data_IF_953592249153
#
_entry.id   IF_953592249153
#
_cell.length_a   1.000
_cell.length_b   1.000
_cell.length_c   1.000
_cell.angle_alpha   90.00
_cell.angle_beta   90.00
_cell.angle_gamma   90.00
#
_symmetry.space_group_name_H-M   'P 1'
#
loop_
_entity.id
_entity.type
_entity.pdbx_description
1 polymer ?
#
# COMPACT_ATOMS: atom_id res chain seq x y z
N UNK A 1 48.22 -41.50 -26.15
CA UNK A 1 46.63 -41.38 -26.37
C UNK A 1 46.00 -41.73 -25.27
N UNK A 2 45.52 -40.14 -24.97
CA UNK A 2 44.69 -40.00 -23.39
C UNK A 2 43.11 -40.40 -23.88
N UNK A 3 42.77 -41.24 -22.72
CA UNK A 3 41.43 -41.92 -22.75
C UNK A 3 40.37 -40.37 -22.09
N UNK A 4 39.65 -40.09 -22.71
CA UNK A 4 38.64 -39.25 -22.38
C UNK A 4 37.08 -39.95 -21.92
N UNK A 5 36.98 -38.95 -20.58
CA UNK A 5 35.54 -39.44 -19.78
C UNK A 5 34.81 -39.39 -20.10
N UNK A 6 33.77 -39.56 -20.59
CA UNK A 6 32.36 -39.28 -21.18
C UNK A 6 31.38 -38.40 -19.90
N UNK A 7 30.76 -37.52 -19.91
CA UNK A 7 30.21 -37.11 -18.62
C UNK A 7 28.81 -37.79 -19.18
N UNK A 8 28.22 -38.50 -18.13
CA UNK A 8 26.94 -38.96 -17.93
C UNK A 8 25.70 -38.14 -18.25
N UNK A 9 24.52 -38.35 -18.62
CA UNK A 9 23.42 -37.06 -18.40
C UNK A 9 22.93 -37.45 -16.82
N UNK A 10 22.84 -36.51 -16.30
CA UNK A 10 22.31 -35.91 -14.98
C UNK A 10 20.42 -36.18 -14.72
N UNK A 11 20.00 -37.75 -14.16
CA UNK A 11 18.74 -37.92 -13.77
C UNK A 11 18.23 -37.34 -12.89
N UNK A 12 17.50 -35.83 -13.36
CA UNK A 12 16.64 -35.12 -12.44
C UNK A 12 15.59 -34.30 -12.71
N UNK A 13 14.22 -35.30 -13.80
CA UNK A 13 13.31 -34.47 -14.10
C UNK A 13 12.46 -33.17 -13.76
N UNK A 14 12.60 -32.31 -14.78
CA UNK A 14 11.46 -31.41 -14.67
C UNK A 14 10.30 -31.85 -14.05
N UNK A 15 10.00 -30.98 -13.09
CA UNK A 15 8.32 -31.23 -12.89
C UNK A 15 7.82 -30.51 -13.56
N UNK A 16 6.89 -30.78 -14.48
CA UNK A 16 5.68 -30.35 -15.66
C UNK A 16 4.72 -29.43 -15.22
N UNK A 17 5.06 -28.29 -14.91
CA UNK A 17 3.74 -27.34 -14.18
C UNK A 17 2.18 -27.41 -14.44
N UNK A 18 2.27 -28.44 -14.09
CA UNK A 18 0.28 -28.61 -14.09
C UNK A 18 -0.02 -27.69 -13.77
N UNK A 19 0.00 -26.54 -14.79
CA UNK A 19 -1.03 -25.72 -15.02
C UNK A 19 -2.58 -26.00 -15.01
N UNK A 20 -3.22 -25.74 -13.50
CA UNK A 20 -4.51 -25.76 -12.86
C UNK A 20 -5.09 -24.19 -13.02
N UNK A 21 -5.88 -24.15 -14.38
CA UNK A 21 -6.10 -23.12 -14.04
C UNK A 21 -6.84 -22.40 -13.01
N UNK A 22 -6.72 -21.09 -12.19
CA UNK A 22 -7.57 -20.57 -10.80
C UNK A 22 -8.88 -20.76 -11.27
N UNK A 23 -9.52 -20.90 -10.06
CA UNK A 23 -10.66 -20.73 -9.24
C UNK A 23 -11.44 -19.77 -10.22
N UNK A 24 -12.29 -19.75 -11.17
CA UNK A 24 -13.31 -18.26 -11.64
C UNK A 24 -13.08 -17.56 -10.06
N UNK A 25 -13.87 -17.74 -9.29
CA UNK A 25 -14.09 -16.92 -7.93
C UNK A 25 -12.97 -16.29 -7.74
N UNK A 26 -11.38 -16.76 -7.43
CA UNK A 26 -10.30 -15.89 -7.16
C UNK A 26 -9.90 -14.63 -8.89
N UNK A 27 -10.06 -15.04 -9.53
CA UNK A 27 -10.22 -14.38 -11.05
C UNK A 27 -10.60 -12.99 -10.56
N UNK A 28 -12.20 -13.15 -10.50
CA UNK A 28 -12.82 -12.32 -10.56
C UNK A 28 -12.92 -11.19 -8.95
N UNK A 29 -12.51 -11.57 -7.94
CA UNK A 29 -11.39 -10.70 -7.09
C UNK A 29 -10.74 -10.01 -7.22
N UNK A 30 -9.20 -10.62 -8.11
CA UNK A 30 -8.63 -9.58 -8.36
C UNK A 30 -8.97 -7.99 -9.31
N UNK A 31 -10.47 -9.30 -10.93
CA UNK A 31 -9.92 -8.36 -11.43
C UNK A 31 -10.51 -6.56 -10.49
N UNK A 32 -11.55 -6.96 -9.50
CA UNK A 32 -12.20 -5.82 -8.68
C UNK A 32 -10.75 -5.06 -7.94
N UNK A 33 -9.77 -5.44 -7.58
CA UNK A 33 -9.24 -4.89 -6.58
C UNK A 33 -7.85 -4.13 -7.65
N UNK A 34 -7.77 -4.35 -8.98
CA UNK A 34 -7.47 -3.82 -9.81
C UNK A 34 -8.55 -2.65 -10.96
N UNK A 35 -9.22 -2.64 -10.46
CA UNK A 35 -10.80 -1.37 -11.54
C UNK A 35 -10.88 -0.51 -10.74
N UNK A 36 -10.48 -1.20 -8.92
CA UNK A 36 -10.48 0.10 -7.99
C UNK A 36 -9.46 1.58 -7.68
N UNK A 37 -8.39 1.15 -8.33
CA UNK A 37 -7.39 1.87 -9.08
C UNK A 37 -7.28 2.78 -9.95
N UNK A 38 -8.31 2.57 -10.87
CA UNK A 38 -8.75 3.12 -12.33
C UNK A 38 -9.85 4.56 -11.83
N UNK A 39 -10.69 4.28 -10.36
CA UNK A 39 -11.24 5.50 -10.13
C UNK A 39 -10.85 6.67 -9.81
N UNK A 40 -11.67 7.72 -10.33
CA UNK A 40 -11.61 8.75 -10.14
C UNK A 40 -12.65 9.35 -8.93
N UNK A 41 -12.13 10.41 -8.27
CA UNK A 41 -12.88 11.07 -6.69
C UNK A 41 -13.93 12.64 -7.82
N UNK A 42 -15.15 12.39 -7.50
CA UNK A 42 -15.28 13.38 -8.20
C UNK A 42 -15.06 14.55 -7.14
N UNK A 43 -15.57 14.33 -6.01
CA UNK A 43 -15.57 14.91 -4.56
C UNK A 43 -14.43 14.24 -3.55
N UNK A 44 -13.42 15.09 -2.64
CA UNK A 44 -12.59 14.52 -1.87
C UNK A 44 -12.17 15.37 -0.68
N UNK A 45 -11.83 15.11 0.52
CA UNK A 45 -11.35 16.07 1.48
C UNK A 45 -9.93 15.47 1.28
N UNK A 46 -8.99 16.90 1.08
CA UNK A 46 -7.23 16.70 1.14
C UNK A 46 -6.65 17.13 2.28
N UNK A 47 -5.43 16.28 2.51
CA UNK A 47 -4.95 16.19 4.16
C UNK A 47 -3.69 16.46 3.59
N UNK A 48 -2.93 17.30 4.36
CA UNK A 48 -0.96 17.61 3.94
C UNK A 48 -0.84 17.76 5.23
N UNK A 49 1.22 17.50 5.72
CA UNK A 49 1.12 17.86 6.66
C UNK A 49 1.71 19.29 7.00
N UNK A 50 1.55 19.09 8.61
CA UNK A 50 1.10 20.23 8.73
C UNK A 50 3.13 21.05 8.84
N UNK A 51 2.76 22.23 7.97
CA UNK A 51 4.36 22.54 8.07
C UNK A 51 4.71 23.26 9.53
N UNK A 52 4.65 23.54 10.53
CA UNK A 52 5.22 23.49 11.96
C UNK A 52 6.03 22.38 11.96
N UNK A 53 5.73 21.30 11.45
CA UNK A 53 6.93 19.87 11.33
C UNK A 53 7.77 19.54 10.56
N UNK A 54 8.05 20.82 9.48
CA UNK A 54 9.23 20.26 8.37
C UNK A 54 10.49 20.21 8.52
N UNK A 55 10.89 20.46 10.44
CA UNK A 55 11.92 20.32 10.80
C UNK A 55 12.25 18.88 10.87
N UNK A 56 10.75 17.76 10.73
CA UNK A 56 10.93 16.40 10.96
C UNK A 56 11.63 15.80 9.91
N UNK A 57 12.81 14.69 10.01
CA UNK A 57 13.48 13.87 8.89
C UNK A 57 12.28 13.38 7.77
N UNK A 58 11.38 13.11 8.76
CA UNK A 58 10.25 12.32 7.57
C UNK A 58 9.13 13.25 7.06
N UNK A 59 9.15 14.55 7.33
CA UNK A 59 7.98 15.49 6.71
C UNK A 59 8.42 14.92 5.17
N UNK A 60 9.60 15.51 4.41
CA UNK A 60 9.38 15.49 2.73
C UNK A 60 8.54 13.79 1.94
N UNK A 61 8.72 12.67 3.30
CA UNK A 61 8.29 11.43 2.91
C UNK A 61 6.60 11.13 3.36
N UNK A 62 6.79 12.16 3.90
CA UNK A 62 5.10 12.18 4.46
C UNK A 62 3.87 11.89 3.42
N UNK A 63 2.64 11.27 3.34
CA UNK A 63 2.02 10.99 2.68
C UNK A 63 1.04 12.32 2.63
N UNK A 64 1.03 12.81 0.86
CA UNK A 64 -0.41 13.47 1.07
C UNK A 64 -1.82 12.59 0.80
N UNK A 65 -2.83 13.11 1.58
CA UNK A 65 -4.18 11.91 2.01
C UNK A 65 -5.05 12.57 0.82
N UNK A 66 -6.20 11.52 0.52
CA UNK A 66 -7.35 12.51 -0.25
C UNK A 66 -8.39 10.81 0.11
N UNK A 67 -9.18 11.81 0.64
CA UNK A 67 -10.39 11.00 0.74
C UNK A 67 -11.63 11.31 0.38
N UNK A 68 -11.77 10.36 0.01
CA UNK A 68 -12.90 10.35 -1.36
C UNK A 68 -14.57 10.91 -0.59
N UNK A 69 -15.69 11.94 -1.11
CA UNK A 69 -16.37 12.19 -0.55
C UNK A 69 -17.87 11.83 -1.23
N UNK A 70 -18.53 10.98 -0.82
CA UNK A 70 -19.50 10.42 -2.17
C UNK A 70 -20.64 11.65 -1.93
N UNK A 71 -21.15 12.01 -0.71
CA UNK A 71 -21.94 13.47 -0.78
C UNK A 71 -21.62 14.64 -0.73
N UNK A 72 -21.94 15.39 -1.64
CA UNK A 72 -21.79 16.75 -1.95
C UNK A 72 -22.26 17.62 -1.43
N UNK A 73 -23.38 17.25 -0.43
CA UNK A 73 -24.19 18.00 0.38
C UNK A 73 -22.82 18.56 1.88
N UNK A 74 -22.82 20.08 1.64
CA UNK A 74 -21.88 20.11 2.86
C UNK A 74 -22.29 20.62 4.04
N UNK A 75 -23.45 19.63 4.43
CA UNK A 75 -23.69 19.28 5.71
C UNK A 75 -23.71 18.34 6.02
N UNK A 76 -23.49 17.18 5.08
CA UNK A 76 -24.28 15.49 5.61
C UNK A 76 -23.56 14.16 5.84
N UNK A 77 -22.24 15.20 6.21
CA UNK A 77 -21.13 14.57 7.53
C UNK A 77 -20.74 15.75 7.97
N UNK A 78 -21.23 16.04 8.92
CA UNK A 78 -21.06 17.22 10.22
C UNK A 78 -19.89 17.10 10.67
N UNK A 79 -18.88 16.80 10.02
CA UNK A 79 -17.50 17.22 10.79
C UNK A 79 -17.23 18.36 11.11
N UNK A 80 -17.69 19.16 10.32
CA UNK A 80 -17.76 20.76 10.35
C UNK A 80 -17.81 21.89 11.37
N UNK A 81 -18.46 21.06 12.66
CA UNK A 81 -19.02 21.83 13.58
C UNK A 81 -18.36 22.04 15.14
N UNK A 82 -17.68 20.69 15.30
CA UNK A 82 -16.68 20.66 16.73
C UNK A 82 -15.40 20.60 16.01
N UNK A 83 -14.81 21.22 17.58
CA UNK A 83 -13.68 21.10 17.46
C UNK A 83 -12.93 19.66 17.41
N UNK A 84 -12.82 19.11 16.14
CA UNK A 84 -11.98 17.87 16.31
C UNK A 84 -11.01 17.31 16.46
N UNK A 85 -10.23 16.79 16.93
CA UNK A 85 -8.43 16.21 17.22
C UNK A 85 -8.18 16.70 15.70
N UNK A 86 -6.90 17.68 15.40
CA UNK A 86 -5.98 17.43 14.44
C UNK A 86 -5.88 16.24 13.94
N UNK A 87 -6.34 15.67 12.65
CA UNK A 87 -5.96 14.50 12.23
C UNK A 87 -4.12 13.88 12.90
N UNK A 88 -3.63 12.61 13.28
CA UNK A 88 -2.73 12.48 13.48
C UNK A 88 -2.36 11.42 13.06
N UNK A 89 -0.98 11.46 12.24
CA UNK A 89 -0.49 10.35 11.63
C UNK A 89 0.74 9.94 12.80
N UNK A 90 0.84 8.69 13.13
CA UNK A 90 1.96 8.30 13.40
C UNK A 90 2.54 7.45 13.06
N UNK A 91 4.18 7.92 13.17
CA UNK A 91 5.24 7.48 12.42
C UNK A 91 6.25 6.45 12.67
N UNK A 92 6.27 5.99 12.08
CA UNK A 92 7.68 4.71 12.78
C UNK A 92 8.32 4.19 11.05
N UNK A 93 10.34 4.37 11.86
CA UNK A 93 10.75 3.90 10.74
C UNK A 93 11.79 2.38 11.14
N UNK A 94 12.29 1.97 10.51
CA UNK A 94 12.77 0.50 10.79
C UNK A 94 14.01 0.54 9.19
N UNK A 95 15.42 -0.09 9.64
CA UNK A 95 16.42 -0.79 8.49
C UNK A 95 15.68 -2.39 8.83
N UNK A 96 15.52 -3.15 7.33
CA UNK A 96 15.06 -4.27 7.32
C UNK A 96 15.53 -4.88 6.31
N UNK A 97 16.03 -6.14 6.53
CA UNK A 97 16.66 -6.87 5.64
C UNK A 97 15.95 -7.20 4.21
N UNK A 98 16.15 -7.07 2.71
CA UNK A 98 15.35 -6.96 1.63
C UNK A 98 15.57 -8.14 0.85
N UNK A 99 15.90 -9.48 0.91
CA UNK A 99 16.32 -10.02 0.39
C UNK A 99 17.81 -9.78 0.94
N UNK A 100 19.16 -9.63 0.21
CA UNK A 100 20.42 -9.44 0.28
C UNK A 100 20.89 -8.04 0.71
N UNK A 101 19.68 -7.46 0.63
CA UNK A 101 20.11 -5.75 1.06
C UNK A 101 19.24 -4.88 2.29
N UNK A 102 19.92 -4.13 2.55
CA UNK A 102 19.01 -3.38 3.58
C UNK A 102 18.37 -2.35 3.15
N UNK A 103 17.42 -2.40 3.61
CA UNK A 103 16.13 -1.11 3.02
C UNK A 103 15.59 -0.53 4.24
N UNK A 104 15.42 0.72 4.25
CA UNK A 104 14.75 1.58 4.97
C UNK A 104 12.80 1.48 4.59
N UNK A 105 12.46 1.31 6.06
CA UNK A 105 10.95 1.34 5.92
C UNK A 105 10.51 2.21 6.72
N UNK A 106 9.12 3.48 6.55
CA UNK A 106 8.64 3.96 7.22
C UNK A 106 6.86 3.55 7.09
N UNK A 107 6.88 3.63 8.28
CA UNK A 107 5.29 3.20 8.74
C UNK A 107 4.69 4.41 8.89
N UNK A 108 3.29 4.39 8.13
CA UNK A 108 2.06 5.94 8.41
C UNK A 108 1.01 5.28 9.16
N UNK A 109 0.67 5.52 10.25
CA UNK A 109 -0.95 5.21 11.36
C UNK A 109 -1.73 6.13 11.55
N UNK A 110 -2.66 6.34 10.88
CA UNK A 110 -3.75 6.91 11.58
C UNK A 110 -4.40 6.44 12.96
N UNK A 111 -4.55 7.64 14.05
CA UNK A 111 -4.65 7.73 14.85
C UNK A 111 -6.75 6.78 14.92
N UNK A 112 -6.60 5.67 15.71
CA UNK A 112 -8.15 5.68 15.64
C UNK A 112 -9.31 6.59 16.12
N UNK A 113 -10.65 6.94 15.34
CA UNK A 113 -11.64 7.62 15.64
C UNK A 113 -12.91 6.99 15.92
N UNK A 114 -13.98 7.37 16.49
CA UNK A 114 -14.90 6.86 16.41
C UNK A 114 -16.17 7.74 15.10
N UNK A 115 -16.79 6.57 14.81
CA UNK A 115 -17.25 6.84 13.28
C UNK A 115 -18.49 6.88 14.43
N UNK A 116 -19.81 8.15 13.91
CA UNK A 116 -21.04 7.80 13.94
C UNK A 116 -21.85 7.47 13.21
N UNK A 117 -22.69 6.57 12.96
CA UNK A 117 -23.43 5.30 12.29
C UNK A 117 -24.65 5.89 11.94
N UNK A 118 -25.73 6.58 11.52
CA UNK A 118 -27.10 6.86 11.10
C UNK A 118 -27.39 5.30 10.29
N UNK A 119 -28.46 4.59 11.32
CA UNK A 119 -29.15 3.57 10.75
C UNK A 119 -30.69 4.41 10.62
N UNK A 120 -31.45 3.47 9.54
CA UNK A 120 -32.40 4.63 8.97
C UNK A 120 -34.10 4.35 10.31
N UNK A 121 -33.58 3.91 11.69
CA UNK A 121 -34.28 3.96 12.58
C UNK A 121 -33.92 4.78 13.65
N UNK A 122 -33.48 5.93 13.35
CA UNK A 122 -33.12 7.20 14.52
C UNK A 122 -31.97 6.88 15.25
N UNK A 123 -31.52 5.53 15.48
CA UNK A 123 -30.11 5.16 16.26
C UNK A 123 -29.05 5.41 15.61
N UNK A 124 -28.48 5.95 16.69
CA UNK A 124 -26.88 6.22 16.03
C UNK A 124 -26.31 5.41 16.95
N UNK A 125 -25.27 4.71 16.08
CA UNK A 125 -24.20 3.99 16.80
C UNK A 125 -22.81 4.41 16.42
N UNK A 126 -22.27 4.61 17.48
CA UNK A 126 -20.58 4.53 17.90
C UNK A 126 -20.34 3.51 17.47
N UNK A 127 -19.11 3.44 16.23
CA UNK A 127 -18.06 2.76 15.83
C UNK A 127 -16.80 3.21 15.83
N UNK A 128 -15.68 2.23 16.32
CA UNK A 128 -14.26 2.59 16.41
C UNK A 128 -14.10 1.86 15.18
N UNK A 129 -13.68 3.42 14.21
CA UNK A 129 -13.06 2.68 13.13
C UNK A 129 -10.99 2.67 13.34
N UNK A 130 -10.72 2.01 12.97
CA UNK A 130 -8.83 1.59 13.00
C UNK A 130 -8.28 1.60 11.46
N UNK A 131 -8.26 3.08 10.92
CA UNK A 131 -7.67 2.70 9.69
C UNK A 131 -6.32 2.05 9.36
N UNK A 132 -6.18 1.64 7.79
CA UNK A 132 -5.20 0.41 8.30
C UNK A 132 -4.08 1.58 7.81
N UNK A 133 -2.94 0.70 8.24
CA UNK A 133 -1.61 0.88 8.42
C UNK A 133 -0.71 1.41 7.19
N UNK A 134 -0.28 2.36 6.37
CA UNK A 134 0.48 1.96 5.10
C UNK A 134 2.08 2.33 5.50
N UNK A 135 2.65 1.35 4.85
CA UNK A 135 4.29 1.34 5.30
C UNK A 135 5.08 1.56 3.53
N UNK A 136 5.75 2.31 3.80
CA UNK A 136 6.61 2.36 2.22
C UNK A 136 8.02 1.89 3.02
N UNK A 137 8.31 0.95 1.84
CA UNK A 137 9.60 0.00 1.63
C UNK A 137 10.30 1.60 0.46
N UNK A 138 11.49 2.12 1.08
CA UNK A 138 12.03 2.97 0.60
C UNK A 138 13.55 2.47 -0.66
N UNK A 139 13.86 3.10 -1.99
CA UNK A 139 14.85 3.07 -2.30
C UNK A 139 15.86 3.33 -1.54
N UNK A 140 17.17 3.07 -2.45
CA UNK A 140 18.53 3.26 -1.86
C UNK A 140 18.59 4.77 -1.47
N UNK A 141 18.19 5.85 -2.68
CA UNK A 141 17.89 7.40 -2.36
C UNK A 141 16.86 7.87 -1.59
N UNK A 142 15.99 6.80 -0.71
CA UNK A 142 14.76 7.48 0.29
C UNK A 142 13.62 7.53 -0.75
N UNK A 143 13.44 7.22 -2.01
CA UNK A 143 12.29 7.25 -2.47
C UNK A 143 11.65 6.17 -2.22
N UNK A 144 10.28 6.29 -2.14
CA UNK A 144 9.24 5.30 -1.90
C UNK A 144 8.92 4.57 -2.94
N UNK A 145 9.10 2.93 -3.06
CA UNK A 145 9.70 2.14 -4.12
C UNK A 145 8.31 1.19 -3.75
N UNK A 146 8.09 0.85 -2.96
CA UNK A 146 6.64 -0.02 -2.47
C UNK A 146 5.93 0.98 -1.31
N UNK A 147 4.76 0.75 -1.21
CA UNK A 147 3.84 1.18 -0.67
C UNK A 147 2.68 -0.26 -0.29
N UNK A 148 2.44 -0.51 0.72
CA UNK A 148 1.62 -1.68 1.23
C UNK A 148 0.48 -0.97 2.13
N UNK A 149 -0.67 -1.67 2.09
CA UNK A 149 -1.31 -1.70 3.33
C UNK A 149 -1.63 -2.86 3.96
N UNK A 150 -1.69 -2.18 5.37
CA UNK A 150 -1.49 -3.81 6.44
C UNK A 150 -2.89 -3.58 6.79
N UNK A 151 -3.77 -4.24 6.80
CA UNK A 151 -4.60 -4.15 7.54
C UNK A 151 -5.27 -4.09 8.95
N UNK A 152 -6.06 -3.65 9.60
CA UNK A 152 -5.88 -2.91 11.04
C UNK A 152 -6.23 -4.26 12.20
N UNK A 153 -6.50 -5.32 11.54
CA UNK A 153 -6.70 -6.71 11.98
C UNK A 153 -6.13 -8.17 11.27
N UNK A 154 -5.56 -8.70 12.20
CA UNK A 154 -4.30 -9.83 11.80
C UNK A 154 -5.44 -11.25 11.42
N UNK A 155 -7.00 -10.94 11.63
CA UNK A 155 -7.76 -12.33 11.37
C UNK A 155 -8.13 -12.61 10.21
N UNK A 156 -7.79 -14.46 9.93
CA UNK A 156 -7.87 -15.00 9.03
C UNK A 156 -9.32 -14.55 7.72
N UNK A 157 -9.81 -13.54 7.73
CA UNK A 157 -10.47 -12.76 6.56
C UNK A 157 -10.52 -11.36 6.34
N UNK A 158 -9.29 -10.77 6.43
CA UNK A 158 -8.50 -9.77 6.14
C UNK A 158 -8.38 -9.39 4.36
N UNK A 159 -8.37 -10.23 3.70
CA UNK A 159 -8.35 -10.00 2.01
C UNK A 159 -6.83 -10.35 1.64
N UNK A 160 -6.50 -10.30 0.60
CA UNK A 160 -5.40 -10.39 0.13
C UNK A 160 -4.61 -8.91 0.40
N UNK A 161 -3.32 -9.04 0.44
CA UNK A 161 -2.25 -7.76 0.99
C UNK A 161 -2.11 -7.36 -0.39
N UNK A 162 -2.73 -5.31 -0.17
CA UNK A 162 -2.34 -4.39 -1.41
C UNK A 162 -1.52 -4.19 -1.42
N UNK A 163 -0.63 -4.10 -2.41
CA UNK A 163 0.94 -3.19 -2.81
C UNK A 163 0.45 -2.76 -3.79
N UNK A 164 1.02 -1.34 -4.07
CA UNK A 164 1.87 -0.16 -5.04
C UNK A 164 3.29 -0.58 -4.86
N UNK A 165 3.76 -0.17 -6.69
CA UNK A 165 5.00 -0.69 -6.62
C UNK A 165 5.41 1.17 -7.33
N UNK A 166 6.73 1.12 -7.19
CA UNK A 166 7.00 2.33 -8.06
C UNK A 166 7.26 1.77 -9.98
N UNK A 167 7.55 2.76 -10.65
CA UNK A 167 7.90 2.67 -12.28
C UNK A 167 9.16 1.62 -12.32
N UNK A 168 9.92 2.46 -11.57
CA UNK A 168 11.01 1.58 -11.65
C UNK A 168 11.56 0.26 -11.12
N UNK A 169 10.88 -0.21 -10.13
CA UNK A 169 10.97 -1.35 -9.58
C UNK A 169 10.38 -2.35 -11.04
N UNK A 170 8.61 -2.25 -10.81
CA UNK A 170 8.48 -2.60 -11.64
C UNK A 170 8.92 -2.93 -13.28
N UNK A 171 9.05 -1.95 -14.22
CA UNK A 171 10.15 -1.76 -15.11
C UNK A 171 11.70 -2.88 -14.85
N UNK A 172 12.42 -3.20 -13.76
CA UNK A 172 13.37 -4.30 -13.66
C UNK A 172 12.51 -5.16 -13.40
N UNK A 173 11.40 -5.67 -12.80
CA UNK A 173 11.17 -6.64 -12.81
C UNK A 173 10.61 -7.33 -14.27
N UNK A 174 10.16 -6.36 -14.93
CA UNK A 174 9.62 -6.50 -16.53
C UNK A 174 10.97 -7.19 -17.52
N UNK A 175 11.88 -6.44 -16.89
CA UNK A 175 13.09 -6.74 -17.44
C UNK A 175 13.86 -7.63 -17.30
N UNK A 176 13.75 -8.86 -15.88
CA UNK A 176 14.23 -9.51 -15.59
C UNK A 176 13.10 -10.37 -15.74
N UNK A 177 11.83 -10.84 -15.82
CA UNK A 177 11.03 -11.95 -16.38
C UNK A 177 10.13 -11.99 -16.84
N UNK A 178 10.07 -10.76 -17.98
CA UNK A 178 9.42 -10.40 -19.25
C UNK A 178 8.07 -10.07 -18.94
N UNK A 179 7.07 -10.23 -19.19
CA UNK A 179 5.87 -9.60 -19.37
C UNK A 179 5.10 -10.25 -17.78
N UNK A 180 4.00 -9.92 -17.57
CA UNK A 180 2.93 -9.76 -16.37
C UNK A 180 2.69 -11.70 -16.73
N UNK A 181 2.27 -12.39 -15.74
CA UNK A 181 2.14 -13.87 -15.66
C UNK A 181 0.29 -13.40 -16.39
N UNK A 182 -0.14 -14.69 -16.38
CA UNK A 182 -1.59 -14.97 -16.87
C UNK A 182 -2.25 -14.42 -15.55
N UNK A 183 -3.36 -13.61 -15.59
CA UNK A 183 -4.08 -13.36 -14.63
C UNK A 183 -3.57 -12.35 -13.54
N UNK A 184 -2.18 -11.51 -14.08
CA UNK A 184 -1.72 -10.67 -12.85
C UNK A 184 -1.57 -9.38 -14.20
N UNK A 185 -1.22 -8.07 -13.90
CA UNK A 185 -1.38 -7.06 -14.42
C UNK A 185 -0.29 -6.49 -14.73
N UNK A 186 0.68 -6.86 -13.23
CA UNK A 186 2.41 -6.56 -13.11
C UNK A 186 2.96 -7.66 -13.28
N UNK A 187 4.30 -7.18 -13.28
CA UNK A 187 5.34 -8.22 -13.44
C UNK A 187 5.96 -8.81 -12.25
N UNK A 188 5.64 -7.60 -11.25
CA UNK A 188 6.19 -8.02 -10.05
C UNK A 188 5.12 -8.69 -9.29
N UNK A 189 3.91 -9.54 -9.58
CA UNK A 189 3.20 -10.16 -8.95
C UNK A 189 3.62 -11.23 -9.69
N UNK A 190 3.09 -11.92 -8.12
CA UNK A 190 3.63 -13.98 -8.16
C UNK A 190 2.29 -14.37 -8.82
N UNK A 191 2.90 -15.84 -9.37
CA UNK A 191 1.80 -16.61 -9.87
C UNK A 191 0.64 -16.63 -8.76
N UNK A 192 -0.68 -16.53 -9.68
CA UNK A 192 -1.92 -16.64 -8.60
C UNK A 192 -2.65 -18.04 -7.89
N UNK A 193 -1.80 -19.36 -8.27
CA UNK A 193 -1.52 -20.54 -7.85
C UNK A 193 -1.00 -20.54 -6.74
N UNK A 194 0.63 -20.22 -6.71
CA UNK A 194 1.14 -19.95 -5.36
C UNK A 194 1.41 -19.05 -4.40
N UNK A 195 0.61 -17.81 -4.48
CA UNK A 195 0.35 -16.90 -3.48
C UNK A 195 -0.51 -15.72 -4.01
N UNK A 196 -1.77 -16.52 -4.02
CA UNK A 196 -3.10 -15.81 -4.01
C UNK A 196 -3.49 -14.65 -2.86
N UNK A 197 -2.84 -14.76 -2.19
CA UNK A 197 -3.10 -13.43 -0.83
C UNK A 197 -1.90 -12.48 -1.22
N UNK A 198 -1.88 -11.82 -2.43
CA UNK A 198 -0.91 -10.85 -2.75
C UNK A 198 -1.30 -10.22 -4.49
N UNK A 199 -1.74 -8.85 -4.40
CA UNK A 199 -2.05 -8.29 -5.30
C UNK A 199 -1.17 -6.94 -5.40
N UNK A 200 -0.37 -6.58 -6.29
CA UNK A 200 -0.12 -5.55 -6.92
C UNK A 200 -1.21 -4.69 -7.85
N UNK A 201 -1.81 -3.84 -6.79
CA UNK A 201 -3.08 -3.43 -7.75
C UNK A 201 -3.04 -1.86 -8.26
N UNK A 202 -1.91 -1.55 -8.46
CA UNK A 202 -1.06 -0.33 -9.23
C UNK A 202 0.52 0.22 -9.03
N UNK A 203 0.88 1.08 -10.08
CA UNK A 203 2.25 1.01 -10.32
C UNK A 203 2.16 2.66 -10.23
N UNK A 204 2.99 3.34 -9.51
CA UNK A 204 3.26 5.01 -9.34
C UNK A 204 4.67 5.72 -9.72
N UNK A 205 4.37 6.30 -10.50
CA UNK A 205 5.59 7.12 -10.98
C UNK A 205 6.64 6.94 -10.09
N UNK A 206 7.88 6.99 -10.71
CA UNK A 206 8.60 8.04 -9.23
C UNK A 206 9.36 9.14 -9.36
N UNK A 207 9.36 9.69 -8.33
CA UNK A 207 9.34 11.13 -7.78
C UNK A 207 10.65 12.01 -8.50
N UNK A 208 10.92 12.72 -9.27
CA UNK A 208 12.26 13.61 -9.34
C UNK A 208 12.92 14.08 -8.26
N UNK A 209 12.02 14.33 -6.90
CA UNK A 209 12.87 14.67 -6.16
C UNK A 209 11.95 13.75 -4.76
N UNK A 210 12.74 13.02 -3.51
CA UNK A 210 12.52 12.27 -3.03
C UNK A 210 11.35 13.03 -1.98
N UNK A 211 10.26 12.39 -2.35
CA UNK A 211 8.73 12.52 -1.34
C UNK A 211 7.75 11.25 -1.11
N UNK A 212 6.86 11.65 -0.18
CA UNK A 212 5.90 11.02 0.45
C UNK A 212 4.55 10.94 -1.39
N UNK A 213 4.10 9.93 -1.41
CA UNK A 213 2.89 9.94 -2.25
C UNK A 213 1.95 10.29 -1.81
N UNK A 214 1.17 10.66 -3.16
CA UNK A 214 -0.77 11.11 -2.48
C UNK A 214 -1.13 9.64 -2.37
N UNK A 215 -1.83 9.54 -1.21
CA UNK A 215 -2.63 8.23 -1.35
C UNK A 215 -4.22 8.32 -0.83
N UNK A 216 -4.72 7.87 -1.90
CA UNK A 216 -6.26 8.08 -2.33
C UNK A 216 -7.30 6.89 -1.41
N UNK A 217 -8.06 7.32 -0.12
CA UNK A 217 -8.65 6.30 0.56
C UNK A 217 -10.11 6.74 0.03
N UNK A 218 -10.79 5.66 -0.09
CA UNK A 218 -12.38 5.36 -0.61
C UNK A 218 -13.25 6.51 0.60
N UNK A 219 -14.54 7.05 0.79
CA UNK A 219 -14.91 6.83 1.31
C UNK A 219 -15.22 6.12 2.93
N UNK A 220 -15.50 5.04 3.23
CA UNK A 220 -14.88 4.19 4.18
C UNK A 220 -13.18 4.37 5.37
N UNK A 221 -12.47 5.26 4.43
CA UNK A 221 -11.45 5.56 5.17
C UNK A 221 -10.60 4.37 4.97
N UNK A 222 -10.76 3.39 4.76
CA UNK A 222 -10.06 2.08 5.19
C UNK A 222 -9.67 1.56 3.60
N UNK A 223 -10.35 1.84 2.64
CA UNK A 223 -10.08 1.20 1.12
C UNK A 223 -8.73 1.92 0.92
N UNK A 224 -7.23 1.51 0.78
CA UNK A 224 -6.61 2.49 -0.65
C UNK A 224 -6.93 2.12 -2.07
N UNK A 225 -7.11 3.02 -2.52
CA UNK A 225 -7.72 2.97 -4.17
C UNK A 225 -6.44 3.23 -4.93
N UNK A 226 -5.46 4.40 -4.49
CA UNK A 226 -4.88 4.50 -5.32
C UNK A 226 -3.23 5.34 -4.86
N UNK A 227 -2.15 4.73 -5.14
CA UNK A 227 -0.93 5.41 -5.13
C UNK A 227 -0.67 6.71 -6.40
N UNK A 228 -0.09 7.78 -6.17
CA UNK A 228 0.33 8.42 -7.52
C UNK A 228 1.70 9.16 -6.64
N UNK A 229 2.28 9.19 -7.62
CA UNK A 229 3.02 10.45 -7.36
C UNK A 229 3.18 12.13 -7.02
N UNK A 230 3.78 12.65 -6.58
CA UNK A 230 3.00 14.36 -6.16
C UNK A 230 3.43 14.83 -7.84
N UNK A 231 4.50 14.42 -8.74
CA UNK A 231 4.07 15.00 -9.83
C UNK A 231 2.95 14.46 -10.93
N UNK A 232 2.58 13.86 -10.53
CA UNK A 232 1.47 13.16 -11.34
C UNK A 232 0.02 13.91 -11.29
N UNK A 233 -0.64 14.19 -12.40
CA UNK A 233 -2.09 14.72 -12.64
C UNK A 233 -2.71 14.37 -10.93
N UNK A 234 -3.71 15.24 -10.43
CA UNK A 234 -4.80 14.87 -9.70
C UNK A 234 -5.89 13.90 -10.27
N UNK A 235 -5.96 13.06 -9.42
CA UNK A 235 -7.85 12.22 -9.82
C UNK A 235 -8.64 12.58 -9.27
N UNK A 236 -9.03 13.86 -8.65
CA UNK A 236 -10.29 14.28 -7.84
C UNK A 236 -10.48 15.86 -8.57
N UNK A 237 -11.64 15.78 -8.96
CA UNK A 237 -12.46 16.81 -9.58
C UNK A 237 -12.33 17.94 -9.00
N UNK A 238 -13.03 17.82 -7.27
CA UNK A 238 -12.94 18.96 -6.90
C UNK A 238 -12.76 18.63 -5.14
N UNK A 239 -11.65 19.57 -4.40
CA UNK A 239 -11.63 19.28 -3.22
C UNK A 239 -12.14 20.14 -2.87
N UNK A 240 -13.49 19.61 -1.37
CA UNK A 240 -14.59 20.01 -0.64
C UNK A 240 -13.55 20.91 0.67
N UNK A 241 -12.13 19.96 0.99
CA UNK A 241 -11.85 20.82 2.32
C UNK A 241 -10.39 20.49 2.09
N UNK A 242 -9.31 21.57 2.88
CA UNK A 242 -7.76 21.32 2.59
C UNK A 242 -7.51 21.18 4.23
N UNK A 243 -7.13 20.45 4.64
CA UNK A 243 -6.55 20.17 6.19
C UNK A 243 -4.91 19.98 6.29
N UNK A 244 -4.51 19.76 7.96
CA UNK A 244 -3.51 19.61 7.89
C UNK A 244 -3.54 18.66 9.02
N UNK A 245 -2.40 17.39 9.06
CA UNK A 245 -2.01 16.58 9.91
C UNK A 245 -0.97 16.55 10.76
N UNK A 246 -0.91 16.09 11.73
CA UNK A 246 0.24 16.21 12.43
C UNK A 246 1.06 15.58 12.73
N UNK A 247 2.47 15.18 12.30
CA UNK A 247 3.36 13.86 11.92
C UNK A 247 3.76 13.70 14.08
N UNK A 248 3.35 12.47 14.25
CA UNK A 248 4.11 11.93 16.06
C UNK A 248 4.80 10.72 15.79
N UNK A 249 6.24 11.03 15.81
CA UNK A 249 6.76 9.30 16.36
C UNK A 249 6.40 8.65 17.10
N UNK A 250 5.88 7.65 16.93
CA UNK A 250 5.52 6.25 17.30
C UNK A 250 6.57 6.32 18.59
N UNK A 251 6.40 6.70 19.53
CA UNK A 251 7.31 6.64 20.72
C UNK A 251 6.50 5.33 21.60
N UNK A 252 7.55 4.29 21.91
CA UNK A 252 7.92 3.05 23.04
C UNK A 252 6.42 3.01 23.53
N UNK A 253 6.15 4.39 24.35
CA UNK A 253 5.12 4.44 24.99
C UNK A 253 4.01 4.27 24.53
N UNK A 254 3.27 3.87 23.56
CA UNK A 254 2.06 3.85 22.97
C UNK A 254 2.05 2.60 22.22
N UNK A 255 2.44 1.70 23.02
CA UNK A 255 1.51 0.52 22.71
C UNK A 255 -0.09 0.31 22.97
N UNK A 256 -0.67 1.36 21.96
CA UNK A 256 -2.22 1.07 21.86
C UNK A 256 -2.42 -0.55 21.43
N UNK A 257 -2.98 -1.11 22.00
CA UNK A 257 -3.25 -2.66 21.44
C UNK A 257 -2.30 -3.70 21.07
N UNK A 258 -1.16 -3.54 21.11
CA UNK A 258 -0.03 -4.51 20.77
C UNK A 258 0.29 -5.05 19.09
N UNK A 259 -0.53 -4.19 18.36
CA UNK A 259 -0.59 -4.38 17.09
C UNK A 259 0.61 -3.73 15.93
N UNK A 260 1.62 -3.15 16.51
CA UNK A 260 3.12 -2.22 16.28
C UNK A 260 4.32 -3.19 16.48
N UNK A 261 4.45 -3.90 15.86
CA UNK A 261 5.78 -4.29 15.23
C UNK A 261 5.67 -4.19 14.04
N UNK A 262 6.64 -3.96 13.69
CA UNK A 262 7.60 -3.90 12.33
C UNK A 262 7.81 -5.76 12.66
N UNK A 263 7.15 -6.20 12.28
CA UNK A 263 7.05 -7.92 12.21
C UNK A 263 7.86 -7.78 11.20
N UNK A 264 8.91 -8.94 11.30
CA UNK A 264 10.13 -9.60 10.66
C UNK A 264 9.59 -9.21 9.31
N UNK A 265 11.12 -9.40 8.35
CA UNK A 265 11.05 -8.80 7.11
C UNK A 265 9.65 -8.99 6.05
N UNK A 266 9.07 -8.20 5.81
CA UNK A 266 7.64 -8.22 4.93
C UNK A 266 7.14 -9.60 4.46
N UNK A 267 6.74 -10.88 4.26
CA UNK A 267 6.92 -11.70 3.34
C UNK A 267 6.63 -11.73 1.63
N UNK A 268 7.13 -9.84 1.33
CA UNK A 268 7.06 -9.37 0.19
C UNK A 268 8.32 -9.96 -0.62
N UNK A 269 9.17 -10.03 0.44
CA UNK A 269 10.86 -10.22 -0.71
C UNK A 269 10.61 -12.36 -1.16
N UNK A 270 9.50 -12.89 -0.19
CA UNK A 270 9.47 -14.32 -0.82
C UNK A 270 8.26 -14.60 -1.40
N UNK A 271 7.10 -13.43 -1.36
CA UNK A 271 5.70 -13.29 -2.21
C UNK A 271 5.89 -12.58 -3.40
N UNK A 272 6.67 -11.52 -3.26
CA UNK A 272 6.72 -10.57 -5.02
C UNK A 272 8.13 -11.30 -5.79
N UNK A 273 7.68 -10.94 -7.14
CA UNK A 273 8.56 -11.04 -8.26
C UNK A 273 9.56 -10.26 -7.84
N UNK A 274 10.58 -10.20 -7.30
CA UNK A 274 11.05 -8.90 -6.90
C UNK A 274 12.61 -8.66 -7.86
N UNK A 275 13.18 -8.12 -8.92
CA UNK A 275 14.31 -8.48 -9.43
C UNK A 275 15.60 -8.36 -8.38
N UNK A 276 16.50 -8.71 -9.14
CA UNK A 276 17.72 -9.29 -8.20
C UNK A 276 18.07 -7.86 -8.25
N UNK A 277 18.21 -7.24 -9.02
CA UNK A 277 18.84 -5.86 -8.38
C UNK A 277 17.87 -4.60 -8.00
N UNK A 278 17.56 -4.21 -6.78
CA UNK A 278 16.77 -3.23 -6.46
C UNK A 278 17.24 -2.17 -6.72
N UNK A 279 16.34 -1.16 -7.07
CA UNK A 279 16.51 0.40 -7.21
C UNK A 279 16.39 0.74 -5.92
#
# INVERSE_FOLDING_TARGET
MAGGLGCAPRPGAAPTPSQTAPTPHAAGRFDQLYDRTTRRFVHADFYKPDPSHEADPLFPLAPLIVIERTNSNPGAADWSGGNLPPLVLHTAEAEIHFGPVLRRQILFQRQPFLAQHRTNASTTTEMLIRPPVVRFTLTELGAPMIAEILPASSGESAGPLVVFVSRTLEDAARRQYGSPLPHRRYACEPPIESVPEIVVAGVFEDPPVVSGPYLYFAEDQQTLTKVICRCSPSQVGDFTANQYYQLSPLTNAAHLDGVFSFTDPSPLTEILRLPDALP
#
